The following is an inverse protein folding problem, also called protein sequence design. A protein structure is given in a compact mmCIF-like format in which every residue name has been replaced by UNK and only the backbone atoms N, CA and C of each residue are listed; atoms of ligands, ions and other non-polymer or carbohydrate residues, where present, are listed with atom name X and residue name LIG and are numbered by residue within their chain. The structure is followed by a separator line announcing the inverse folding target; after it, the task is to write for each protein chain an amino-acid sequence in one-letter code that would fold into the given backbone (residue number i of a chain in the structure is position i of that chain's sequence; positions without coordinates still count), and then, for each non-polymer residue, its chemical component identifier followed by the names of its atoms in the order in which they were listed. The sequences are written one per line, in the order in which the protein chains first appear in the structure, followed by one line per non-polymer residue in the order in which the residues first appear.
data_IF_849089602164
#
_entry.id   IF_849089602164
#
_cell.length_a   1.000
_cell.length_b   1.000
_cell.length_c   1.000
_cell.angle_alpha   90.00
_cell.angle_beta   90.00
_cell.angle_gamma   90.00
#
_symmetry.space_group_name_H-M   'P 1'
#
loop_
_entity.id
_entity.type
_entity.pdbx_description
1 polymer ?
#
# COMPACT_ATOMS: atom_id res chain seq x y z
N UNK A 1 5.59 20.41 4.78
CA UNK A 1 5.30 19.67 3.62
C UNK A 1 6.55 18.29 4.08
N UNK A 2 5.75 17.22 3.77
CA UNK A 2 6.29 15.65 4.42
C UNK A 2 7.66 15.64 3.45
N UNK A 3 8.70 15.16 3.60
CA UNK A 3 10.02 15.17 2.77
C UNK A 3 10.17 13.87 1.43
N UNK A 4 8.82 13.23 2.06
CA UNK A 4 8.20 11.91 1.01
C UNK A 4 7.97 12.57 -0.07
N UNK A 5 6.74 13.47 -0.12
CA UNK A 5 6.15 14.48 -1.19
C UNK A 5 7.23 14.74 -1.88
N UNK A 6 8.44 15.22 -1.11
CA UNK A 6 9.55 16.30 -2.10
C UNK A 6 10.59 15.20 -3.12
N UNK A 7 10.45 13.93 -2.05
CA UNK A 7 10.98 12.57 -3.19
C UNK A 7 9.78 12.54 -4.45
N UNK A 8 9.00 12.59 -4.46
CA UNK A 8 8.06 12.35 -5.52
C UNK A 8 8.43 13.43 -6.32
N UNK A 9 8.27 14.67 -6.23
CA UNK A 9 8.48 15.18 -6.61
C UNK A 9 9.49 15.80 -7.82
N UNK A 10 10.79 15.18 -6.72
CA UNK A 10 12.25 15.29 -7.42
C UNK A 10 12.21 14.19 -8.84
N UNK A 11 11.60 12.93 -8.79
CA UNK A 11 10.91 12.13 -9.02
C UNK A 11 10.66 12.89 -10.23
N UNK A 12 9.51 13.24 -10.60
CA UNK A 12 8.40 13.83 -11.21
C UNK A 12 9.48 14.88 -12.10
N UNK A 13 10.41 15.27 -11.55
CA UNK A 13 11.18 16.20 -12.29
C UNK A 13 12.28 16.03 -12.86
N UNK A 14 13.04 14.38 -12.75
CA UNK A 14 13.62 13.62 -13.30
C UNK A 14 13.08 13.26 -14.56
N UNK A 15 11.72 12.77 -14.74
CA UNK A 15 11.24 12.32 -15.19
C UNK A 15 10.29 13.25 -16.61
N UNK A 16 10.20 14.45 -16.11
CA UNK A 16 9.45 15.41 -17.01
C UNK A 16 8.01 14.94 -16.57
N UNK A 17 7.46 14.80 -15.41
CA UNK A 17 6.05 14.64 -15.03
C UNK A 17 5.56 15.95 -14.81
N UNK A 18 4.25 16.55 -15.56
CA UNK A 18 3.51 17.14 -14.83
C UNK A 18 3.17 16.71 -12.94
N UNK A 19 2.24 15.45 -12.57
CA UNK A 19 2.02 15.06 -11.89
C UNK A 19 2.15 13.19 -11.74
N UNK A 20 1.47 13.01 -10.25
CA UNK A 20 2.07 11.40 -10.03
C UNK A 20 0.60 10.86 -9.78
N UNK A 21 -0.06 9.90 -9.74
CA UNK A 21 -1.41 8.69 -10.08
C UNK A 21 -0.59 8.20 -8.93
N UNK A 22 -0.92 7.93 -7.73
CA UNK A 22 -0.26 6.55 -6.84
C UNK A 22 -1.90 5.86 -5.99
N UNK A 23 -1.50 4.60 -6.28
CA UNK A 23 -2.93 3.65 -6.27
C UNK A 23 -2.78 2.63 -5.00
N UNK A 24 -1.31 2.18 -5.22
CA UNK A 24 -0.91 1.15 -4.30
C UNK A 24 -0.85 1.74 -2.72
N UNK A 25 -1.22 0.52 -2.10
CA UNK A 25 -1.26 0.52 -1.00
C UNK A 25 -0.07 0.99 0.09
N UNK A 26 1.13 0.36 -0.46
CA UNK A 26 2.62 0.33 -0.07
C UNK A 26 3.03 1.89 -0.21
N UNK A 27 2.83 2.74 -0.77
CA UNK A 27 3.23 4.15 -1.77
C UNK A 27 2.26 5.24 -0.85
N UNK A 28 0.96 4.61 -0.70
CA UNK A 28 -0.04 5.58 -0.20
C UNK A 28 0.57 5.59 1.39
N UNK A 29 0.72 4.62 2.01
CA UNK A 29 1.04 4.00 3.42
C UNK A 29 3.05 5.40 3.47
N UNK A 30 3.66 5.09 2.57
CA UNK A 30 4.63 5.55 2.55
C UNK A 30 5.17 7.32 2.47
N UNK A 31 3.28 7.65 2.26
CA UNK A 31 3.14 8.82 1.71
C UNK A 31 2.52 9.94 3.00
N UNK A 32 2.18 8.30 4.28
CA UNK A 32 1.21 8.83 5.14
C UNK A 32 0.00 9.47 4.81
N UNK A 33 -0.35 8.41 4.11
CA UNK A 33 -2.17 8.89 3.89
C UNK A 33 -2.72 7.86 4.06
N UNK A 34 -4.20 7.93 3.48
CA UNK A 34 -5.34 6.87 3.24
C UNK A 34 -4.59 5.70 2.71
N UNK A 35 -4.73 4.41 3.32
CA UNK A 35 -4.29 3.47 2.31
C UNK A 35 -5.71 2.60 1.85
N UNK A 36 -6.65 2.97 2.06
CA UNK A 36 -8.28 2.29 1.64
C UNK A 36 -7.82 2.11 -0.19
N UNK A 37 -8.65 0.92 -0.96
CA UNK A 37 -8.34 0.74 -1.97
C UNK A 37 -9.29 1.73 -2.81
N UNK A 38 -10.44 2.87 -2.36
CA UNK A 38 -11.12 3.65 -2.83
C UNK A 38 -10.21 4.86 -2.65
N UNK A 39 -9.27 5.25 -2.46
CA UNK A 39 -8.33 6.18 -2.32
C UNK A 39 -7.24 6.03 -3.14
N UNK A 40 -7.21 7.52 -3.73
CA UNK A 40 -6.15 7.80 -4.74
C UNK A 40 -5.82 8.96 -4.23
N UNK A 41 -3.84 9.16 -4.44
CA UNK A 41 -3.44 9.70 -4.54
C UNK A 41 -2.56 10.72 -5.69
N UNK A 42 -2.78 12.01 -5.83
CA UNK A 42 -2.22 12.95 -7.10
C UNK A 42 -1.59 13.78 -6.57
N UNK A 43 -0.25 13.61 -6.74
CA UNK A 43 0.52 14.91 -6.48
C UNK A 43 0.92 15.62 -7.60
N UNK A 44 1.20 16.92 -7.90
CA UNK A 44 0.89 17.68 -8.61
C UNK A 44 2.77 18.99 -8.25
N UNK A 45 2.76 19.56 -8.81
CA UNK A 45 4.02 20.15 -8.76
C UNK A 45 3.88 21.21 -7.77
N UNK A 46 2.70 22.04 -7.82
CA UNK A 46 2.02 22.96 -6.91
C UNK A 46 1.24 22.31 -5.63
N UNK A 47 1.04 21.09 -5.66
CA UNK A 47 -0.19 20.57 -4.80
C UNK A 47 -0.47 18.86 -4.76
N UNK A 48 -1.52 19.02 -3.75
CA UNK A 48 -1.06 17.25 -3.70
C UNK A 48 -3.09 17.01 -3.59
N UNK A 49 -3.48 16.08 -4.25
CA UNK A 49 -4.79 15.68 -4.11
C UNK A 49 -5.25 14.49 -3.24
N UNK A 50 -6.06 13.88 -2.68
CA UNK A 50 -6.44 12.23 -2.43
C UNK A 50 -8.37 12.59 -3.01
N UNK A 51 -7.68 12.04 -4.11
CA UNK A 51 -9.16 11.39 -4.60
C UNK A 51 -10.11 10.27 -3.97
N UNK A 52 -11.11 10.47 -3.15
CA UNK A 52 -11.59 9.36 -2.50
C UNK A 52 -13.27 9.28 -2.94
N UNK A 53 -14.08 8.08 -2.23
CA UNK A 53 -15.28 8.21 -2.30
C UNK A 53 -15.32 8.93 -1.19
N UNK A 54 -16.73 9.06 -0.62
CA UNK A 54 -17.24 9.64 0.93
C UNK A 54 -17.10 8.72 2.01
N UNK A 55 -16.99 7.50 1.95
CA UNK A 55 -16.85 6.42 3.15
C UNK A 55 -14.89 6.61 3.68
N UNK A 56 -14.34 7.20 3.09
CA UNK A 56 -12.96 7.64 3.52
C UNK A 56 -12.53 8.71 4.04
N UNK A 57 -13.70 9.89 4.01
CA UNK A 57 -13.53 11.56 4.10
C UNK A 57 -13.11 11.94 5.54
N UNK A 58 -13.75 10.61 6.85
CA UNK A 58 -13.74 10.88 8.27
C UNK A 58 -12.43 10.12 8.21
N UNK A 59 -11.70 9.07 7.96
CA UNK A 59 -10.41 8.47 7.75
C UNK A 59 -9.59 8.97 7.44
N UNK A 60 -9.69 9.95 6.62
CA UNK A 60 -8.88 11.26 5.57
C UNK A 60 -8.79 12.36 6.45
N UNK A 61 -9.93 12.55 7.34
CA UNK A 61 -9.76 13.97 8.22
C UNK A 61 -8.98 14.21 9.30
N UNK A 62 -8.84 12.30 9.75
CA UNK A 62 -7.96 11.94 10.75
C UNK A 62 -6.42 12.28 10.54
N UNK A 63 -6.20 11.96 9.92
CA UNK A 63 -5.16 11.64 9.16
C UNK A 63 -3.85 12.82 8.98
N UNK A 64 -3.11 13.78 9.57
CA UNK A 64 -2.50 14.81 9.22
C UNK A 64 -1.36 14.84 7.79
N UNK A 65 -2.19 15.52 6.75
CA UNK A 65 -1.72 15.98 5.63
C UNK A 65 -2.21 17.43 5.38
N UNK A 66 -1.22 17.69 4.18
CA UNK A 66 -1.44 18.67 3.22
C UNK A 66 -2.61 18.68 1.66
N UNK A 67 -3.40 17.33 1.93
CA UNK A 67 -3.58 17.05 0.41
C UNK A 67 -5.07 17.63 0.44
N UNK A 68 -5.21 18.20 -0.76
CA UNK A 68 -7.12 18.30 -0.85
C UNK A 68 -7.91 17.25 -1.00
N UNK A 69 -9.12 17.67 -0.67
CA UNK A 69 -10.35 16.31 -1.12
C UNK A 69 -10.49 16.75 -2.07
N UNK A 70 -10.57 15.28 -2.97
CA UNK A 70 -11.68 15.59 -4.13
C UNK A 70 -12.46 14.43 -3.81
N UNK A 71 -13.80 14.54 -3.60
CA UNK A 71 -14.67 13.26 -3.22
C UNK A 71 -15.74 13.15 -4.30
N UNK A 72 -16.04 11.86 -4.83
CA UNK A 72 -16.79 11.10 -5.99
C UNK A 72 -18.22 10.40 -5.27
N UNK A 73 -19.13 10.45 -5.50
CA UNK A 73 -20.39 9.51 -5.63
C UNK A 73 -19.40 7.86 -5.72
N UNK A 74 -19.83 7.04 -4.09
CA UNK A 74 -19.63 6.00 -4.22
C UNK A 74 -20.26 5.20 -4.88
N UNK A 75 -19.25 4.55 -6.01
CA UNK A 75 -19.61 3.69 -7.51
C UNK A 75 -19.29 4.22 -8.36
N UNK A 76 -18.92 5.35 -8.75
CA UNK A 76 -18.95 6.18 -9.66
C UNK A 76 -17.28 5.92 -9.64
N UNK A 77 -16.77 6.33 -10.81
CA UNK A 77 -14.90 6.40 -10.96
C UNK A 77 -14.41 7.55 -10.52
N UNK A 78 -13.13 7.40 -9.96
CA UNK A 78 -12.29 8.21 -9.98
C UNK A 78 -11.50 8.85 -11.01
N UNK A 79 -11.73 8.33 -12.23
CA UNK A 79 -11.28 9.37 -13.33
C UNK A 79 -12.38 10.09 -13.92
N UNK A 80 -13.07 10.53 -13.56
CA UNK A 80 -13.96 11.93 -13.40
C UNK A 80 -13.15 12.83 -12.74
N UNK A 81 -12.94 12.78 -11.71
CA UNK A 81 -12.48 13.61 -10.94
C UNK A 81 -10.76 14.23 -11.37
N UNK A 82 -10.18 12.91 -11.91
CA UNK A 82 -9.04 12.94 -12.19
C UNK A 82 -8.91 13.91 -13.64
N UNK A 83 -10.23 13.56 -14.30
CA UNK A 83 -10.13 14.43 -15.53
C UNK A 83 -10.11 15.74 -15.14
N UNK A 84 -11.30 16.14 -14.44
CA UNK A 84 -11.19 17.65 -13.84
C UNK A 84 -9.40 18.39 -13.34
N UNK A 85 -9.44 17.60 -12.67
CA UNK A 85 -7.98 17.75 -12.10
C UNK A 85 -6.41 18.04 -12.86
N UNK A 86 -6.71 16.89 -14.30
CA UNK A 86 -5.89 17.30 -15.44
C UNK A 86 -5.92 18.56 -16.01
N UNK A 87 -7.11 19.16 -16.41
CA UNK A 87 -7.61 20.50 -16.81
C UNK A 87 -7.35 21.41 -16.09
N UNK A 88 -7.54 21.38 -14.78
CA UNK A 88 -7.48 22.00 -13.43
C UNK A 88 -6.09 22.47 -12.90
N UNK A 89 -5.23 21.58 -13.46
CA UNK A 89 -3.87 21.99 -12.83
C UNK A 89 -2.81 21.75 -14.43
N UNK A 90 -3.53 21.73 -15.20
CA UNK A 90 -2.43 21.66 -16.37
C UNK A 90 -1.51 20.50 -16.84
N UNK A 91 -2.56 19.53 -16.49
CA UNK A 91 -1.30 18.36 -16.75
C UNK A 91 -1.35 17.65 -18.22
N UNK A 92 -0.43 17.22 -18.82
CA UNK A 92 0.02 17.20 -20.48
C UNK A 92 0.53 15.40 -19.68
N UNK A 93 1.67 15.13 -18.46
CA UNK A 93 2.23 13.86 -18.66
C UNK A 93 2.13 13.63 -17.34
N UNK A 94 1.10 12.66 -17.09
CA UNK A 94 0.95 11.81 -16.03
C UNK A 94 1.60 10.33 -15.70
N UNK A 95 2.64 10.70 -14.78
CA UNK A 95 2.91 9.61 -14.30
C UNK A 95 1.97 8.73 -13.44
N UNK A 96 2.39 7.09 -13.76
CA UNK A 96 1.38 6.01 -13.17
C UNK A 96 1.93 4.73 -12.62
N UNK A 97 1.54 4.07 -11.47
CA UNK A 97 2.30 3.12 -11.37
C UNK A 97 2.31 1.96 -11.87
N UNK A 98 3.20 0.84 -12.67
CA UNK A 98 3.08 0.40 -13.73
C UNK A 98 2.47 -0.84 -12.80
N UNK A 99 2.71 -1.48 -11.70
CA UNK A 99 2.13 -2.81 -11.19
C UNK A 99 0.25 -2.21 -10.46
N UNK A 100 0.02 -1.48 -10.19
CA UNK A 100 -1.40 -0.72 -9.52
C UNK A 100 -2.32 -0.32 -11.02
N UNK A 101 -1.92 0.03 -12.04
CA UNK A 101 -2.55 -0.23 -13.74
C UNK A 101 -3.07 -0.91 -14.07
N UNK A 102 -4.37 -1.59 -14.41
CA UNK A 102 -4.86 -2.83 -14.75
C UNK A 102 -4.75 -1.89 -16.45
N UNK A 103 -4.58 -2.97 -17.44
CA UNK A 103 -4.81 -2.83 -18.64
C UNK A 103 -5.85 -1.99 -19.23
N UNK A 104 -7.25 -2.33 -18.59
CA UNK A 104 -8.36 -1.49 -18.62
C UNK A 104 -8.15 -0.29 -18.05
N UNK A 105 -7.81 -0.02 -17.42
CA UNK A 105 -7.54 1.57 -17.09
C UNK A 105 -6.62 2.02 -17.30
N UNK A 106 -5.62 1.51 -18.00
CA UNK A 106 -4.61 2.47 -18.28
C UNK A 106 -5.25 2.89 -20.36
N UNK A 107 -6.19 1.53 -20.66
CA UNK A 107 -6.58 2.76 -22.01
C UNK A 107 -7.48 4.06 -21.63
N UNK A 108 -8.12 4.21 -20.71
CA UNK A 108 -9.26 4.81 -20.34
C UNK A 108 -8.50 5.92 -19.89
N UNK A 109 -7.40 5.91 -19.11
CA UNK A 109 -6.42 7.34 -18.82
C UNK A 109 -5.96 7.69 -20.54
N UNK A 110 -5.38 6.88 -21.55
CA UNK A 110 -5.19 7.11 -22.64
C UNK A 110 -6.17 8.14 -23.36
N UNK A 111 -7.72 7.66 -22.71
CA UNK A 111 -8.79 8.09 -23.52
C UNK A 111 -8.93 10.24 -22.74
N UNK A 112 -8.30 10.39 -21.52
CA UNK A 112 -8.21 11.04 -21.43
C UNK A 112 -6.78 12.04 -22.06
N UNK A 113 -6.90 13.45 -22.05
CA UNK A 113 -6.43 14.54 -22.68
C UNK A 113 -4.93 14.84 -22.20
N UNK A 114 -4.23 13.62 -21.68
CA UNK A 114 -2.97 13.34 -21.05
C UNK A 114 -2.17 12.27 -21.64
N UNK A 115 -0.72 12.37 -21.51
CA UNK A 115 -0.16 11.65 -22.24
C UNK A 115 0.28 10.34 -20.55
N UNK A 116 0.11 9.04 -20.01
CA UNK A 116 0.20 8.15 -19.30
C UNK A 116 1.72 7.64 -19.36
N UNK A 117 2.39 8.04 -18.25
CA UNK A 117 3.70 7.36 -18.35
C UNK A 117 3.56 6.47 -17.16
N UNK A 118 4.02 5.27 -17.59
CA UNK A 118 4.05 3.89 -16.50
C UNK A 118 5.46 4.26 -15.75
N UNK A 119 5.64 3.90 -14.70
CA UNK A 119 6.51 3.77 -13.79
C UNK A 119 6.53 2.36 -12.86
N UNK A 120 7.47 1.77 -12.30
CA UNK A 120 8.16 0.38 -11.77
C UNK A 120 9.03 0.59 -10.76
N UNK A 121 9.85 0.37 -11.20
CA UNK A 121 11.29 0.44 -10.70
C UNK A 121 11.96 2.00 -9.82
N UNK A 122 11.51 2.91 -10.22
CA UNK A 122 11.81 3.94 -10.21
C UNK A 122 11.31 4.47 -8.98
N UNK A 123 9.92 4.29 -8.65
CA UNK A 123 8.88 4.20 -6.94
C UNK A 123 9.14 3.29 -5.95
N UNK A 124 9.61 2.39 -6.21
CA UNK A 124 10.29 0.98 -5.36
C UNK A 124 11.82 1.63 -4.88
N UNK A 125 12.53 2.42 -5.61
CA UNK A 125 13.45 3.29 -5.48
C UNK A 125 13.83 3.92 -4.16
N UNK A 126 12.77 4.57 -4.21
CA UNK A 126 12.53 5.81 -3.45
C UNK A 126 12.42 4.88 -2.01
N UNK A 127 11.84 3.60 -1.42
CA UNK A 127 11.42 2.98 -0.24
C UNK A 127 13.11 2.02 -0.05
N UNK A 128 13.91 2.03 -0.88
CA UNK A 128 15.07 1.22 -0.60
C UNK A 128 15.85 1.87 0.56
N UNK A 129 16.11 3.20 0.78
CA UNK A 129 16.90 3.77 1.96
C UNK A 129 15.58 3.78 3.11
N UNK A 130 15.86 3.19 4.01
CA UNK A 130 14.69 3.35 5.74
C UNK A 130 15.06 4.46 5.77
N UNK A 131 14.34 5.56 6.36
CA UNK A 131 14.14 6.38 7.45
C UNK A 131 14.21 5.69 9.25
N UNK A 132 14.81 7.01 9.64
CA UNK A 132 14.36 6.44 11.33
C UNK A 132 13.34 5.70 11.78
N UNK A 133 12.10 6.23 11.34
CA UNK A 133 10.80 5.82 11.82
C UNK A 133 10.05 4.92 10.73
N UNK A 134 10.62 4.43 9.43
CA UNK A 134 10.96 2.82 8.94
C UNK A 134 11.57 2.18 9.62
N UNK A 135 12.57 2.12 9.82
CA UNK A 135 13.80 1.65 11.05
C UNK A 135 12.87 1.11 12.29
N UNK A 136 11.68 1.88 12.87
CA UNK A 136 11.50 2.00 14.10
C UNK A 136 10.39 0.68 13.44
N UNK A 137 9.33 0.91 12.53
CA UNK A 137 8.26 0.38 12.58
C UNK A 137 8.28 -1.52 11.87
N UNK A 138 9.75 -1.29 11.32
CA UNK A 138 9.97 -2.74 10.98
C UNK A 138 10.56 -3.29 12.15
N UNK A 139 11.05 -2.76 13.25
CA UNK A 139 11.53 -3.23 14.61
C UNK A 139 10.68 -3.87 15.17
N UNK A 140 9.42 -3.13 15.53
CA UNK A 140 7.96 -3.12 16.32
C UNK A 140 7.92 -4.79 15.01
N UNK A 141 7.35 -4.49 14.23
CA UNK A 141 7.12 -5.73 13.21
C UNK A 141 8.07 -6.96 13.80
N UNK A 142 9.17 -7.02 13.84
CA UNK A 142 10.05 -7.97 13.92
C UNK A 142 10.00 -8.46 15.83
N UNK A 143 9.55 -7.43 16.87
CA UNK A 143 9.53 -7.46 17.94
C UNK A 143 8.26 -8.37 18.25
N UNK A 144 7.18 -7.80 17.73
CA UNK A 144 5.66 -8.98 17.64
C UNK A 144 5.91 -10.13 17.04
N UNK A 145 6.61 -10.63 16.04
CA UNK A 145 6.98 -12.11 15.21
C UNK A 145 7.37 -12.76 16.14
N UNK A 146 8.68 -12.04 17.23
CA UNK A 146 9.46 -12.78 18.35
C UNK A 146 8.68 -13.08 19.07
N UNK A 147 7.68 -11.97 19.80
CA UNK A 147 6.56 -12.19 20.55
C UNK A 147 5.26 -13.62 20.85
N UNK A 148 5.31 -13.57 19.09
CA UNK A 148 4.37 -14.58 18.64
C UNK A 148 4.79 -15.86 18.42
N UNK A 149 5.94 -15.81 18.23
CA UNK A 149 6.86 -17.28 17.85
C UNK A 149 6.24 -17.87 19.77
N UNK A 150 7.42 -17.34 20.61
CA UNK A 150 7.73 -17.88 21.88
C UNK A 150 5.82 -18.10 22.13
N UNK A 151 4.93 -17.85 22.22
CA UNK A 151 3.49 -17.84 22.97
C UNK A 151 3.07 -18.97 22.14
N UNK A 152 3.44 -19.20 20.58
CA UNK A 152 3.46 -20.83 20.03
C UNK A 152 4.17 -21.79 20.74
N UNK A 153 5.44 -21.52 20.60
CA UNK A 153 6.09 -22.73 20.90
C UNK A 153 5.92 -22.91 22.99
N UNK A 154 4.87 -22.31 23.67
CA UNK A 154 4.76 -22.65 24.87
C UNK A 154 3.28 -23.33 24.53
N UNK A 155 2.35 -23.39 23.44
CA UNK A 155 1.49 -23.88 23.65
C UNK A 155 1.39 -25.07 22.46
N UNK A 156 2.90 -25.30 21.79
CA UNK A 156 2.84 -26.56 21.01
C UNK A 156 3.28 -27.80 21.95
N UNK A 157 2.09 -29.20 21.69
CA UNK A 157 2.48 -30.02 21.80
C UNK A 157 2.05 -31.43 20.74
N UNK A 158 2.56 -32.58 20.80
CA UNK A 158 2.41 -33.70 20.29
C UNK A 158 0.84 -33.85 20.13
N UNK A 159 0.40 -34.10 19.09
CA UNK A 159 -1.11 -34.14 18.29
C UNK A 159 -1.32 -32.78 18.23
N UNK A 160 -1.26 -31.60 17.71
CA UNK A 160 -1.72 -31.00 17.17
C UNK A 160 -1.46 -30.61 16.02
N UNK A 161 -2.17 -30.34 15.00
CA UNK A 161 -2.68 -30.35 13.74
C UNK A 161 -2.19 -29.03 12.87
N UNK A 162 -1.53 -29.27 11.97
CA UNK A 162 -0.41 -27.77 11.17
C UNK A 162 -1.87 -26.47 11.05
N UNK A 163 -3.23 -26.83 11.11
CA UNK A 163 -4.03 -25.97 11.43
C UNK A 163 -4.00 -24.92 12.29
N UNK A 164 -3.80 -26.16 13.44
CA UNK A 164 -4.33 -25.67 15.20
C UNK A 164 -3.03 -24.77 15.19
N UNK A 165 -1.57 -25.21 14.47
CA UNK A 165 -0.01 -24.39 14.86
C UNK A 165 -0.99 -22.61 14.57
N UNK A 166 -1.13 -23.12 12.76
CA UNK A 166 -1.76 -21.82 12.14
C UNK A 166 -2.53 -20.74 12.69
N UNK A 167 -3.29 -21.48 13.23
CA UNK A 167 -4.64 -20.62 13.72
C UNK A 167 -4.23 -19.94 15.06
N UNK A 168 -3.03 -20.98 16.36
CA UNK A 168 -2.19 -19.98 17.37
C UNK A 168 -1.43 -18.57 16.76
N UNK A 169 -0.64 -19.03 15.39
CA UNK A 169 -0.27 -17.79 15.00
C UNK A 169 -0.55 -17.11 14.53
N UNK A 170 -1.81 -17.07 13.61
CA UNK A 170 -2.66 -16.08 13.32
C UNK A 170 -3.28 -15.28 14.94
N UNK A 171 -3.84 -15.86 16.00
CA UNK A 171 -4.68 -15.14 16.90
C UNK A 171 -3.35 -14.55 17.86
N UNK A 172 -2.27 -14.90 18.07
CA UNK A 172 -1.75 -14.50 18.66
C UNK A 172 -0.55 -13.14 17.91
N UNK A 173 -0.36 -12.99 16.81
CA UNK A 173 -0.76 -11.39 16.01
C UNK A 173 -1.63 -11.02 15.86
N UNK A 174 -2.63 -10.87 15.87
CA UNK A 174 -3.64 -10.18 15.96
C UNK A 174 -3.99 -9.32 17.11
N UNK A 175 -3.84 -10.59 18.17
CA UNK A 175 -3.87 -10.28 19.57
C UNK A 175 -2.42 -8.99 20.44
N UNK A 176 -1.23 -9.24 19.16
CA UNK A 176 -0.75 -8.82 19.69
C UNK A 176 0.02 -7.01 18.82
N UNK A 177 -1.35 -6.84 17.80
CA UNK A 177 -1.95 -5.17 17.42
C UNK A 177 -1.64 -5.41 15.71
N UNK A 178 -0.76 -6.52 15.60
CA UNK A 178 -0.40 -6.98 13.89
C UNK A 178 -1.69 -6.44 12.75
N UNK A 179 -1.55 -5.39 11.91
CA UNK A 179 -2.45 -4.95 10.73
C UNK A 179 -3.30 -6.35 10.57
N UNK A 180 -2.19 -7.34 9.88
CA UNK A 180 -2.47 -8.90 8.92
C UNK A 180 -1.30 -9.30 8.87
N UNK A 181 -1.56 -10.50 8.34
CA UNK A 181 -0.15 -11.41 8.26
C UNK A 181 0.95 -11.07 7.10
N UNK A 182 2.25 -10.76 7.11
CA UNK A 182 2.82 -10.41 5.83
C UNK A 182 2.45 -11.42 4.52
N UNK A 183 2.46 -12.69 4.82
CA UNK A 183 2.06 -13.83 3.43
C UNK A 183 1.24 -14.99 4.04
N UNK A 184 0.67 -16.20 3.79
CA UNK A 184 0.02 -17.11 4.18
C UNK A 184 0.94 -18.24 4.75
N UNK A 185 0.30 -18.20 6.38
CA UNK A 185 1.08 -18.82 7.10
C UNK A 185 1.75 -20.06 6.99
N UNK A 186 3.34 -20.21 6.72
CA UNK A 186 3.72 -21.76 6.27
C UNK A 186 3.71 -22.81 7.97
N UNK A 187 2.61 -24.03 7.47
CA UNK A 187 3.39 -24.77 9.06
C UNK A 187 3.33 -25.95 8.72
N UNK A 188 4.48 -26.80 8.52
CA UNK A 188 4.49 -28.25 7.57
C UNK A 188 5.63 -29.18 8.69
N UNK A 189 4.90 -30.39 9.01
CA UNK A 189 5.40 -31.26 10.13
C UNK A 189 5.73 -32.47 9.22
N UNK A 190 6.76 -33.37 9.44
CA UNK A 190 7.29 -34.55 9.18
C UNK A 190 7.72 -34.54 7.76
N UNK A 191 7.54 -35.22 6.78
CA UNK A 191 8.03 -35.13 5.51
C UNK A 191 7.65 -33.93 4.66
N UNK A 192 6.23 -33.27 5.03
CA UNK A 192 6.36 -31.99 4.52
C UNK A 192 6.86 -30.97 4.67
N UNK A 193 8.06 -31.03 5.61
CA UNK A 193 8.58 -29.66 6.01
C UNK A 193 9.40 -29.76 5.10
N UNK A 194 10.12 -30.34 4.07
CA UNK A 194 10.78 -30.16 2.63
C UNK A 194 10.09 -29.29 2.07
N UNK A 195 8.69 -29.04 2.27
CA UNK A 195 7.78 -28.29 1.25
C UNK A 195 8.01 -26.93 1.88
N UNK A 196 8.95 -26.03 0.18
CA UNK A 196 9.59 -24.21 1.35
C UNK A 196 7.73 -23.81 1.09
N UNK A 197 6.77 -24.15 0.47
CA UNK A 197 5.83 -23.22 0.44
C UNK A 197 4.27 -23.97 1.53
N UNK A 198 5.09 -24.86 2.34
CA UNK A 198 3.88 -26.23 2.90
C UNK A 198 2.55 -25.60 3.43
N UNK A 199 1.94 -25.50 2.88
CA UNK A 199 0.29 -24.78 3.23
C UNK A 199 -0.31 -25.56 4.31
N UNK A 200 -0.55 -25.15 5.78
CA UNK A 200 -1.75 -26.26 6.83
C UNK A 200 -2.27 -26.85 5.90
N UNK A 201 -2.57 -28.37 7.25
CA UNK A 201 -3.03 -29.36 6.73
C UNK A 201 -4.06 -29.87 8.23
N UNK A 202 -4.63 -30.62 7.75
CA UNK A 202 -5.30 -31.69 9.37
C UNK A 202 -4.15 -32.40 9.67
N UNK A 203 -3.29 -32.44 9.33
CA UNK A 203 -2.02 -33.34 9.96
C UNK A 203 -1.63 -33.12 10.85
#
# INVERSE_FOLDING_TARGET
MNARVESVRALMDERGLDALLIKGKTLKRYLGTVTGSGCKVLITRAGGYLIMDGRYVNEAADIEHDLEFRVHEQGVSYLGELAILIGECDIHRLGAEASQVLVSEYQKLCDLDVEPVLLDGELARMRIIKDEYEIAAVQHAVDVADDVYAKVLEHLHIGMTEYEISALVHYYSIAAGAEAMSFDTIVATGERSALPHGRPTMR
#
